data_IF_461299373124
#
_entry.id   IF_461299373124
#
_cell.length_a   1.000
_cell.length_b   1.000
_cell.length_c   1.000
_cell.angle_alpha   90.00
_cell.angle_beta   90.00
_cell.angle_gamma   90.00
#
_symmetry.space_group_name_H-M   'P 1'
#
loop_
_entity.id
_entity.type
_entity.pdbx_description
1 polymer ?
#
# COMPACT_ATOMS: atom_id res chain seq x y z
N UNK A 1 3.45 12.07 -17.77
CA UNK A 1 2.20 12.79 -17.09
C UNK A 1 2.93 13.24 -15.67
N UNK A 2 3.10 11.93 -14.95
CA UNK A 2 3.27 11.75 -13.12
C UNK A 2 4.64 12.80 -13.45
N UNK A 3 5.38 13.26 -13.60
CA UNK A 3 6.96 13.97 -13.42
C UNK A 3 5.93 15.52 -13.54
N UNK A 4 5.72 15.77 -13.99
CA UNK A 4 4.53 17.35 -14.71
C UNK A 4 3.57 17.25 -13.00
N UNK A 5 3.36 16.32 -12.94
CA UNK A 5 2.26 16.44 -11.12
C UNK A 5 3.04 16.58 -10.41
N UNK A 6 4.10 15.56 -10.52
CA UNK A 6 5.39 15.42 -9.24
C UNK A 6 5.91 16.80 -8.97
N UNK A 7 6.36 17.63 -10.14
CA UNK A 7 7.02 18.87 -9.91
C UNK A 7 6.10 20.31 -9.47
N UNK A 8 5.01 19.88 -9.71
CA UNK A 8 3.84 20.88 -9.09
C UNK A 8 4.11 20.73 -7.24
N UNK A 9 4.28 19.80 -6.72
CA UNK A 9 3.99 19.02 -5.45
C UNK A 9 5.67 20.02 -4.79
N UNK A 10 5.42 20.97 -4.25
CA UNK A 10 6.59 21.46 -3.66
C UNK A 10 6.92 21.47 -1.94
N UNK A 11 7.84 21.87 -1.58
CA UNK A 11 8.07 21.98 -0.18
C UNK A 11 9.66 21.20 0.36
N UNK A 12 9.72 20.93 1.34
CA UNK A 12 10.41 20.36 2.37
C UNK A 12 10.49 18.77 1.97
N UNK A 13 11.68 17.58 2.63
CA UNK A 13 11.17 16.29 2.03
C UNK A 13 9.49 15.98 2.57
N UNK A 14 9.60 16.19 4.18
CA UNK A 14 8.26 16.26 4.56
C UNK A 14 7.39 16.33 3.76
N UNK A 15 7.56 17.73 4.02
CA UNK A 15 6.45 18.48 2.57
C UNK A 15 5.71 18.08 1.81
N UNK A 16 6.76 17.47 0.73
CA UNK A 16 6.54 16.78 -0.57
C UNK A 16 5.80 15.52 -0.06
N UNK A 17 5.90 14.47 1.05
CA UNK A 17 5.61 13.51 1.46
C UNK A 17 4.09 14.51 1.96
N UNK A 18 3.61 15.18 2.36
CA UNK A 18 2.26 15.76 3.40
C UNK A 18 1.49 15.71 1.55
N UNK A 19 2.33 16.43 0.78
CA UNK A 19 1.50 17.33 -0.33
C UNK A 19 1.26 15.81 -1.23
N UNK A 20 2.50 15.34 -1.23
CA UNK A 20 2.07 13.93 -1.75
C UNK A 20 0.48 13.00 -1.84
N UNK A 21 0.45 13.08 -0.53
CA UNK A 21 -0.92 12.30 0.21
C UNK A 21 -2.39 13.18 0.25
N UNK A 22 -2.00 14.75 0.41
CA UNK A 22 -3.28 15.52 -0.20
C UNK A 22 -3.32 15.85 -0.91
N UNK A 23 -2.77 15.50 -2.05
CA UNK A 23 -2.83 15.38 -3.84
C UNK A 23 -3.56 14.18 -4.37
N UNK A 24 -2.82 13.09 -3.43
CA UNK A 24 -3.87 11.70 -3.61
C UNK A 24 -4.86 11.66 -3.32
N UNK A 25 -5.15 12.04 -2.49
CA UNK A 25 -6.49 12.28 -1.77
C UNK A 25 -7.62 13.38 -2.11
N UNK A 26 -7.17 14.21 -2.70
CA UNK A 26 -8.36 15.16 -3.35
C UNK A 26 -8.13 15.16 -4.75
N UNK A 27 -7.49 14.24 -5.13
CA UNK A 27 -7.28 13.93 -7.03
C UNK A 27 -7.71 12.82 -7.56
N UNK A 28 -7.77 11.82 -6.76
CA UNK A 28 -8.16 10.40 -6.89
C UNK A 28 -9.59 10.17 -6.29
N UNK A 29 -10.94 9.88 -6.76
CA UNK A 29 -12.25 9.53 -5.68
C UNK A 29 -12.31 8.07 -6.23
N UNK A 30 -12.24 7.45 -5.02
CA UNK A 30 -12.85 5.98 -4.69
C UNK A 30 -14.13 5.69 -6.00
N UNK A 31 -13.97 4.98 -6.60
CA UNK A 31 -14.84 4.48 -7.50
C UNK A 31 -15.80 3.36 -6.86
N UNK A 32 -17.15 3.33 -6.85
CA UNK A 32 -18.03 2.90 -6.58
C UNK A 32 -18.99 1.99 -7.11
N UNK A 33 -18.51 1.70 -8.83
CA UNK A 33 -18.74 0.36 -9.49
C UNK A 33 -18.26 -0.60 -9.12
N UNK A 34 -19.32 -1.85 -9.12
CA UNK A 34 -19.11 -3.55 -9.08
C UNK A 34 -17.59 -3.96 -9.37
N UNK A 35 -17.23 -2.68 -11.06
CA UNK A 35 -15.99 -3.44 -11.60
C UNK A 35 -14.89 -3.04 -10.43
N UNK A 36 -14.58 -2.83 -9.44
CA UNK A 36 -13.74 -2.52 -8.36
C UNK A 36 -12.78 -4.16 -8.67
N UNK A 37 -13.05 -4.78 -9.03
CA UNK A 37 -12.73 -6.56 -8.61
C UNK A 37 -11.79 -6.83 -9.72
N UNK A 38 -12.53 -6.49 -11.06
CA UNK A 38 -11.88 -6.44 -12.54
C UNK A 38 -10.72 -6.11 -12.62
N UNK A 39 -10.49 -4.45 -12.04
CA UNK A 39 -9.40 -3.41 -11.85
C UNK A 39 -8.41 -4.06 -10.49
N UNK A 40 -8.50 -5.11 -10.26
CA UNK A 40 -7.64 -5.05 -8.87
C UNK A 40 -5.83 -5.78 -9.13
N UNK A 41 -5.31 -4.89 -8.83
CA UNK A 41 -4.11 -4.79 -9.04
C UNK A 41 -3.67 -5.13 -10.94
N UNK A 42 -4.73 -4.70 -11.60
CA UNK A 42 -4.56 -4.38 -13.09
C UNK A 42 -3.94 -3.23 -13.74
N UNK A 43 -3.89 -2.06 -12.81
CA UNK A 43 -3.47 -0.52 -13.24
C UNK A 43 -2.49 -0.42 -12.89
N UNK A 44 -1.66 0.51 -13.93
CA UNK A 44 -0.62 1.33 -13.89
C UNK A 44 -0.23 2.43 -12.79
N UNK A 45 0.25 2.94 -12.60
CA UNK A 45 0.17 4.76 -11.66
C UNK A 45 -0.39 5.43 -12.87
N UNK A 46 0.09 5.47 -14.16
CA UNK A 46 -0.48 6.23 -15.00
C UNK A 46 -1.55 6.24 -15.27
N UNK A 47 -2.72 5.17 -15.23
CA UNK A 47 -3.77 5.05 -15.92
C UNK A 47 -4.83 5.47 -14.48
N UNK A 48 -4.05 5.07 -13.17
CA UNK A 48 -4.82 5.23 -12.52
C UNK A 48 -4.98 7.07 -11.85
N UNK A 49 -4.03 7.89 -11.90
CA UNK A 49 -3.86 9.07 -12.01
C UNK A 49 -4.53 9.89 -13.58
N UNK A 50 -4.69 8.93 -14.55
CA UNK A 50 -4.98 9.58 -15.88
C UNK A 50 -6.82 9.43 -15.53
N UNK A 51 -7.51 8.60 -14.98
CA UNK A 51 -8.60 7.96 -14.49
C UNK A 51 -9.48 8.77 -13.41
N UNK A 52 -8.27 9.00 -12.85
CA UNK A 52 -8.68 10.28 -11.28
C UNK A 52 -9.58 9.20 -10.61
N UNK A 53 -9.34 7.97 -10.49
CA UNK A 53 -10.11 6.92 -9.62
C UNK A 53 -9.17 6.11 -9.18
N UNK A 54 -9.54 5.68 -8.00
CA UNK A 54 -8.56 4.30 -7.27
C UNK A 54 -10.17 3.40 -6.82
N UNK A 55 -9.96 1.98 -7.03
CA UNK A 55 -10.47 0.63 -6.50
C UNK A 55 -9.82 0.36 -5.19
N UNK A 56 -9.04 0.76 -4.38
CA UNK A 56 -8.43 0.31 -3.10
C UNK A 56 -7.54 0.78 -2.79
N UNK A 57 -6.60 0.32 -1.79
CA UNK A 57 -5.52 0.87 -1.37
C UNK A 57 -4.28 0.72 -1.79
N UNK A 58 -4.36 -0.39 -2.65
CA UNK A 58 -2.78 -0.59 -4.28
C UNK A 58 -2.81 0.44 -4.52
N UNK A 59 -4.06 1.08 -5.60
CA UNK A 59 -4.03 2.10 -6.52
C UNK A 59 -3.28 3.18 -5.92
N UNK A 60 -3.92 3.52 -4.71
CA UNK A 60 -3.45 4.48 -3.62
C UNK A 60 -2.06 4.60 -3.60
N UNK A 61 -1.60 3.91 -2.96
CA UNK A 61 -0.06 3.49 -3.33
C UNK A 61 0.81 3.19 -4.32
N UNK A 62 0.37 3.10 -5.30
CA UNK A 62 0.59 3.00 -6.61
C UNK A 62 0.90 4.83 -7.32
N UNK A 63 0.10 5.45 -6.74
CA UNK A 63 -0.25 6.72 -7.60
C UNK A 63 0.88 7.52 -6.61
N UNK A 64 1.09 7.38 -5.32
CA UNK A 64 2.06 8.10 -4.30
C UNK A 64 2.85 7.82 -4.34
N UNK A 65 3.74 6.41 -4.98
CA UNK A 65 5.19 5.92 -4.82
C UNK A 65 5.12 6.50 -6.32
N UNK A 66 4.38 6.49 -7.38
CA UNK A 66 5.18 6.87 -8.58
C UNK A 66 5.51 8.44 -8.14
N UNK A 67 4.62 9.08 -7.58
CA UNK A 67 4.87 11.00 -7.36
C UNK A 67 6.09 11.32 -6.36
N UNK A 68 6.10 9.88 -4.99
CA UNK A 68 7.54 10.57 -4.81
C UNK A 68 8.69 9.94 -5.23
N UNK A 69 8.63 9.14 -6.08
CA UNK A 69 9.86 8.20 -6.99
C UNK A 69 9.90 9.67 -7.94
N UNK A 70 9.20 10.37 -8.50
CA UNK A 70 9.63 11.33 -9.48
C UNK A 70 10.02 12.72 -8.79
N UNK A 71 10.22 12.90 -7.57
CA UNK A 71 10.21 13.52 -6.94
C UNK A 71 11.62 13.08 -5.64
N UNK A 72 12.46 11.92 -6.15
CA UNK A 72 13.56 11.02 -5.95
C UNK A 72 13.69 10.76 -4.55
N UNK A 73 12.63 10.88 -4.01
CA UNK A 73 12.18 10.12 -2.22
C UNK A 73 12.18 8.59 -2.65
N UNK A 74 12.67 7.69 -2.12
CA UNK A 74 12.93 6.84 -2.37
C UNK A 74 11.50 6.37 -1.23
N UNK A 75 10.86 5.14 -2.12
CA UNK A 75 9.11 4.98 -1.66
C UNK A 75 9.29 3.37 -2.06
N UNK A 76 8.38 2.50 -0.78
CA UNK A 76 8.31 1.05 -1.23
C UNK A 76 6.99 0.57 -0.90
N UNK A 77 6.83 0.22 -1.78
CA UNK A 77 5.09 -0.81 -1.50
C UNK A 77 5.36 -1.62 -0.31
N UNK A 78 4.64 -1.50 0.89
CA UNK A 78 4.03 -2.12 1.82
C UNK A 78 2.82 -2.80 2.19
N UNK A 79 2.75 -4.43 2.07
CA UNK A 79 1.60 -5.19 1.88
C UNK A 79 1.32 -5.67 3.18
N UNK A 80 0.07 -5.34 4.27
CA UNK A 80 0.35 -6.11 5.64
C UNK A 80 -0.87 -7.04 5.59
N UNK A 81 -0.80 -7.91 6.69
CA UNK A 81 -2.44 -8.77 7.13
C UNK A 81 -2.66 -8.24 8.10
N UNK A 82 -3.92 -8.37 8.42
CA UNK A 82 -4.27 -8.20 9.84
C UNK A 82 -4.04 -9.20 10.24
N UNK A 83 -3.99 -8.74 11.55
CA UNK A 83 -3.00 -9.68 13.11
C UNK A 83 -4.59 -10.47 13.33
N UNK A 84 -6.16 -9.90 13.59
CA UNK A 84 -6.85 -10.68 13.73
C UNK A 84 -7.48 -11.86 12.98
N UNK A 85 -7.68 -11.09 11.37
CA UNK A 85 -7.00 -12.62 10.38
C UNK A 85 -6.14 -13.52 10.50
N UNK A 86 -4.96 -12.96 10.87
CA UNK A 86 -3.80 -14.47 11.04
C UNK A 86 -4.04 -15.27 12.04
N UNK A 87 -4.84 -14.52 13.36
CA UNK A 87 -5.25 -15.33 14.25
C UNK A 87 -6.40 -16.18 14.05
N UNK A 88 -7.55 -15.11 13.43
CA UNK A 88 -9.15 -15.81 12.94
C UNK A 88 -9.01 -17.28 12.53
N UNK A 89 -9.95 -18.59 12.61
CA UNK A 89 -9.62 -19.86 12.21
C UNK A 89 -10.78 -19.67 10.94
N UNK A 90 -11.26 -18.79 10.55
CA UNK A 90 -11.97 -18.22 9.11
C UNK A 90 -10.89 -18.04 8.38
N UNK A 91 -11.25 -18.30 7.16
CA UNK A 91 -10.24 -18.30 5.82
C UNK A 91 -10.21 -16.56 5.09
N UNK A 92 -12.10 -16.33 5.27
CA UNK A 92 -12.85 -15.29 4.67
C UNK A 92 -13.25 -14.81 5.23
N UNK A 93 -13.74 -13.37 5.07
CA UNK A 93 -12.86 -12.46 4.25
C UNK A 93 -11.63 -12.19 4.63
N UNK A 94 -10.46 -12.04 3.88
CA UNK A 94 -9.21 -11.82 3.85
C UNK A 94 -8.64 -10.28 4.65
N UNK A 95 -8.70 -9.63 5.21
CA UNK A 95 -8.52 -8.57 5.61
C UNK A 95 -6.52 -7.81 6.03
N UNK A 96 -6.37 -6.59 4.71
CA UNK A 96 -5.05 -6.43 4.94
C UNK A 96 -5.23 -4.72 4.71
N UNK A 97 -3.74 -4.47 4.84
CA UNK A 97 -4.12 -3.04 3.84
C UNK A 97 -2.78 -2.69 3.79
N UNK A 98 -2.58 -1.91 2.34
CA UNK A 98 -1.30 -1.21 1.46
C UNK A 98 -0.84 -0.11 1.97
N UNK A 99 0.32 0.35 3.01
CA UNK A 99 0.54 0.73 3.12
C UNK A 99 2.28 1.47 2.38
N UNK A 100 2.86 2.49 2.41
CA UNK A 100 4.09 3.05 1.59
C UNK A 100 5.13 3.28 2.83
N UNK A 101 5.85 2.82 2.68
CA UNK A 101 7.29 3.03 3.38
C UNK A 101 8.59 4.37 2.50
N UNK A 102 8.32 5.58 3.23
CA UNK A 102 9.08 6.60 2.53
C UNK A 102 10.56 7.06 3.19
N UNK A 103 11.34 7.21 2.69
CA UNK A 103 13.08 7.48 3.25
C UNK A 103 13.33 8.85 3.17
N UNK A 104 13.32 9.88 3.72
CA UNK A 104 13.44 10.68 4.47
C UNK A 104 14.60 10.74 5.69
N UNK A 105 15.39 11.99 5.68
CA UNK A 105 16.64 12.13 6.85
C UNK A 105 17.21 10.68 7.34
N UNK A 106 17.92 10.34 6.75
CA UNK A 106 17.85 8.85 6.92
C UNK A 106 17.29 7.66 8.07
N UNK A 107 15.55 7.68 7.31
CA UNK A 107 14.68 7.45 8.21
C UNK A 107 13.78 6.56 6.94
N UNK A 108 13.07 5.91 7.49
CA UNK A 108 11.89 5.15 7.14
C UNK A 108 10.63 5.81 7.74
N UNK A 109 9.66 6.35 7.22
CA UNK A 109 8.44 6.58 7.69
C UNK A 109 7.22 5.68 6.92
N UNK A 110 6.39 5.42 7.66
CA UNK A 110 5.21 4.44 7.03
C UNK A 110 3.78 5.59 6.89
N UNK A 111 3.51 5.22 5.94
CA UNK A 111 2.41 6.94 5.03
C UNK A 111 1.35 5.85 4.46
N UNK A 112 0.20 6.24 5.02
CA UNK A 112 -1.29 5.46 4.48
C UNK A 112 -2.14 6.28 3.31
N UNK A 113 -1.46 6.87 1.80
CA UNK A 113 -1.75 7.32 0.90
C UNK A 113 -3.43 7.18 0.84
N UNK A 114 -4.20 5.83 1.01
CA UNK A 114 -5.77 5.99 1.02
C UNK A 114 -6.65 6.88 2.15
N UNK A 115 -5.63 6.77 2.95
CA UNK A 115 -6.38 8.02 4.61
C UNK A 115 -5.29 9.31 4.39
N UNK A 116 -4.65 9.68 3.73
CA UNK A 116 -3.53 10.85 3.67
C UNK A 116 -2.85 11.21 5.44
N UNK A 117 -2.42 10.51 5.64
CA UNK A 117 -1.81 10.22 6.81
C UNK A 117 -0.08 9.01 6.64
N UNK A 118 0.68 10.34 7.56
CA UNK A 118 1.48 9.68 7.94
C UNK A 118 1.87 8.78 9.77
N UNK A 119 2.04 8.00 9.60
CA UNK A 119 2.61 7.06 11.00
C UNK A 119 3.29 7.61 11.79
N UNK A 120 3.66 7.83 13.25
CA UNK A 120 4.61 8.44 13.88
C UNK A 120 5.51 7.00 13.91
N UNK A 121 5.34 6.00 13.60
CA UNK A 121 6.31 4.93 13.32
C UNK A 121 6.50 3.94 12.30
N UNK A 122 7.36 3.59 11.79
CA UNK A 122 7.89 2.67 10.58
C UNK A 122 6.87 1.49 10.96
N UNK A 123 6.23 0.80 12.06
CA UNK A 123 5.44 -0.37 11.87
C UNK A 123 3.79 -0.55 12.34
N UNK A 124 3.02 -0.64 10.85
CA UNK A 124 1.30 -0.49 11.80
C UNK A 124 1.03 -1.79 12.41
N UNK A 125 0.65 -0.51 13.47
CA UNK A 125 0.02 -1.06 15.20
C UNK A 125 -0.75 -2.59 14.86
N UNK A 126 -2.23 -2.67 14.15
CA UNK A 126 -2.68 -3.97 14.00
C UNK A 126 -2.43 -4.67 13.15
N UNK A 127 -0.92 -4.74 11.97
CA UNK A 127 -1.11 -5.72 11.12
C UNK A 127 0.13 -6.12 10.80
N UNK A 128 0.71 -6.87 9.90
CA UNK A 128 1.55 -7.98 10.31
C UNK A 128 2.54 -7.39 8.78
N UNK A 129 3.63 -7.20 8.23
CA UNK A 129 4.51 -6.91 7.01
C UNK A 129 4.32 -8.57 6.53
N UNK A 130 3.62 -8.48 5.19
CA UNK A 130 3.80 -9.94 4.56
C UNK A 130 4.91 -9.68 3.42
N UNK A 131 4.60 -8.48 2.40
CA UNK A 131 5.99 -8.47 1.80
C UNK A 131 6.20 -6.90 1.98
N UNK A 132 7.54 -6.55 1.42
CA UNK A 132 7.80 -5.39 0.97
C UNK A 132 8.27 -5.54 -1.01
N UNK A 133 8.38 -4.50 -1.33
CA UNK A 133 8.76 -4.42 -2.86
C UNK A 133 8.25 -3.00 -3.76
N UNK A 134 8.73 -3.00 -5.28
CA UNK A 134 8.39 -2.03 -6.49
C UNK A 134 6.91 -1.31 -6.06
N UNK A 135 6.10 -2.68 -6.41
CA UNK A 135 5.01 -2.61 -6.50
C UNK A 135 3.80 -4.23 -6.25
N UNK A 136 2.93 -4.43 -6.34
CA UNK A 136 2.62 -5.68 -6.37
C UNK A 136 2.91 -7.08 -6.84
N UNK A 137 3.37 -6.42 -8.32
CA UNK A 137 3.65 -7.85 -9.21
C UNK A 137 5.20 -7.91 -8.64
N UNK A 138 6.06 -6.74 -8.09
CA UNK A 138 7.31 -7.48 -7.53
C UNK A 138 7.52 -8.22 -6.38
N UNK A 139 6.22 -8.17 -5.60
CA UNK A 139 5.90 -8.84 -4.22
C UNK A 139 4.91 -10.40 -5.01
N UNK A 140 4.74 -10.48 -6.04
CA UNK A 140 4.42 -11.86 -6.64
C UNK A 140 2.58 -11.66 -6.96
N UNK A 141 1.91 -10.37 -6.34
CA UNK A 141 0.21 -10.34 -6.16
C UNK A 141 0.10 -9.37 -7.47
N UNK A 142 -0.48 -10.73 -8.41
CA UNK A 142 -1.34 -9.55 -9.75
C UNK A 142 -2.55 -9.81 -9.31
N UNK A 143 -2.94 -10.72 -8.65
CA UNK A 143 -4.85 -10.59 -9.22
C UNK A 143 -5.19 -10.91 -7.19
N UNK A 144 -6.59 -11.57 -7.39
CA UNK A 144 -7.06 -12.18 -6.25
C UNK A 144 -6.56 -13.33 -5.48
N UNK A 145 -6.50 -13.94 -6.66
CA UNK A 145 -6.26 -15.49 -6.52
C UNK A 145 -4.95 -15.68 -5.82
N UNK A 146 -3.78 -15.25 -6.74
CA UNK A 146 -2.42 -15.19 -5.71
C UNK A 146 -2.35 -14.33 -4.28
N UNK A 147 -3.08 -13.06 -3.89
CA UNK A 147 -3.25 -12.62 -2.65
C UNK A 147 -4.12 -13.88 -1.71
N UNK A 148 -4.90 -14.19 -1.97
CA UNK A 148 -5.39 -15.58 -1.10
C UNK A 148 -4.54 -16.37 -0.95
N UNK A 149 -4.23 -16.86 -2.11
CA UNK A 149 -3.05 -17.54 -2.24
C UNK A 149 -1.82 -17.67 -0.89
N UNK A 150 -0.82 -16.70 -1.16
CA UNK A 150 -0.09 -16.46 -0.47
C UNK A 150 -0.05 -15.61 0.45
N UNK A 151 -1.21 -15.07 1.36
CA UNK A 151 -1.85 -14.91 2.46
C UNK A 151 -2.36 -16.20 3.40
N UNK A 152 -3.22 -17.03 2.57
CA UNK A 152 -2.56 -18.59 3.42
C UNK A 152 -1.79 -19.14 3.87
N UNK A 153 -0.57 -19.30 2.65
CA UNK A 153 0.65 -19.83 3.05
C UNK A 153 0.97 -19.11 4.05
N UNK A 154 1.44 -17.29 4.20
CA UNK A 154 2.07 -17.19 5.14
C UNK A 154 1.51 -17.14 6.42
N UNK A 155 -0.27 -16.98 6.45
CA UNK A 155 -0.86 -17.32 7.85
C UNK A 155 -1.02 -18.56 8.46
N UNK A 156 -0.22 -19.47 8.13
CA UNK A 156 0.08 -21.10 8.27
C UNK A 156 1.26 -20.81 8.69
N UNK A 157 2.83 -20.76 8.26
CA UNK A 157 3.20 -20.55 9.05
C UNK A 157 3.89 -19.79 10.01
N UNK A 158 2.59 -18.36 9.81
CA UNK A 158 3.04 -17.79 10.69
C UNK A 158 2.49 -17.81 12.53
N UNK A 159 1.37 -18.61 12.17
CA UNK A 159 0.65 -20.05 13.24
C UNK A 159 1.85 -20.34 14.18
N UNK A 160 2.25 -21.44 12.78
CA UNK A 160 3.34 -22.47 13.87
C UNK A 160 3.96 -21.83 14.20
N UNK A 161 4.82 -20.67 14.17
CA UNK A 161 5.38 -20.03 14.54
C UNK A 161 5.59 -19.65 16.11
N UNK A 162 4.37 -18.96 16.34
CA UNK A 162 3.72 -17.94 17.03
C UNK A 162 3.02 -19.13 18.31
N UNK A 163 2.81 -20.82 18.04
CA UNK A 163 2.47 -21.16 19.19
C UNK A 163 3.18 -22.16 19.44
N UNK A 164 4.65 -22.50 18.28
CA UNK A 164 5.59 -23.03 19.05
C UNK A 164 6.79 -22.00 20.31
N UNK A 165 6.29 -20.70 20.44
CA UNK A 165 6.74 -19.49 21.17
C UNK A 165 6.17 -19.49 22.46
N UNK A 166 4.99 -20.04 22.83
CA UNK A 166 4.05 -19.90 23.78
C UNK A 166 3.89 -21.21 24.49
N UNK A 167 4.92 -22.14 24.27
CA UNK A 167 4.71 -23.48 25.09
C UNK A 167 6.33 -23.62 26.09
#
# INVERSE_FOLDING_TARGET
>A
MIRKIASSITGSEMELVQNGLIWTKENLRMEESENKNQLFRQRTAEEIIKSKFITGCTDAALAFISLMRARKIPAVFVETIDKKWLESKNEVPIYGHVYVEVFLDSKWYLTNPMYGKTEKTNKPRERVIFAKGLDSCDIGITNFSDLKQKFLVFRNKWRQKNLSNGG
#
